data_IF_517289002656
#
_entry.id   IF_517289002656
#
_cell.length_a   1.000
_cell.length_b   1.000
_cell.length_c   1.000
_cell.angle_alpha   90.00
_cell.angle_beta   90.00
_cell.angle_gamma   90.00
#
_symmetry.space_group_name_H-M   'P 1'
#
loop_
_entity.id
_entity.type
_entity.pdbx_description
1 polymer ?
#
# COMPACT_ATOMS: atom_id res chain seq x y z
N UNK A 1 21.87 18.28 9.09
CA UNK A 1 22.24 16.77 9.27
C UNK A 1 20.86 16.47 8.54
N UNK A 2 21.37 15.70 7.86
CA UNK A 2 19.96 14.73 6.89
C UNK A 2 19.31 13.84 8.08
N UNK A 3 18.38 14.25 8.77
CA UNK A 3 17.68 12.95 9.10
C UNK A 3 16.69 11.59 8.06
N UNK A 4 17.75 10.56 8.56
CA UNK A 4 16.92 9.39 7.80
C UNK A 4 15.46 9.09 8.62
N UNK A 5 14.84 8.84 7.85
CA UNK A 5 12.93 8.70 8.24
C UNK A 5 13.27 7.11 8.75
N UNK A 6 12.72 6.55 10.12
CA UNK A 6 13.03 5.66 10.18
C UNK A 6 11.91 4.14 9.56
N UNK A 7 12.90 3.26 9.11
CA UNK A 7 11.90 2.19 8.34
C UNK A 7 10.57 1.81 8.63
N UNK A 8 9.92 1.38 8.01
CA UNK A 8 8.71 1.09 8.23
C UNK A 8 8.22 -0.48 8.78
N UNK A 9 7.74 -0.03 10.43
CA UNK A 9 7.70 -1.28 10.77
C UNK A 9 6.28 -2.22 10.27
N UNK A 10 6.13 -3.25 10.27
CA UNK A 10 4.82 -4.40 10.20
C UNK A 10 3.94 -3.70 10.69
N UNK A 11 3.36 -3.17 11.91
CA UNK A 11 2.06 -2.25 11.92
C UNK A 11 2.01 -1.24 10.95
N UNK A 12 3.10 -0.19 11.00
CA UNK A 12 2.71 1.00 9.72
C UNK A 12 2.57 0.35 8.93
N UNK A 13 3.18 -0.57 8.09
CA UNK A 13 2.51 -1.46 6.95
C UNK A 13 1.09 -2.44 6.71
N UNK A 14 0.41 -2.67 7.80
CA UNK A 14 -0.58 -3.59 8.34
C UNK A 14 -1.68 -2.00 7.89
N UNK A 15 -1.53 -0.91 8.81
CA UNK A 15 -2.21 0.58 8.87
C UNK A 15 -2.21 0.81 7.32
N UNK A 16 -0.92 0.67 6.91
CA UNK A 16 -0.75 1.69 5.50
C UNK A 16 -1.79 0.57 4.36
N UNK A 17 -1.79 -0.53 4.13
CA UNK A 17 -2.37 -1.65 3.45
C UNK A 17 -4.02 -1.26 3.51
N UNK A 18 -4.33 -1.21 4.71
CA UNK A 18 -5.80 -0.95 5.31
C UNK A 18 -6.11 0.43 4.83
N UNK A 19 -5.88 0.81 5.08
CA UNK A 19 -6.06 2.35 4.34
C UNK A 19 -5.72 2.60 3.38
N UNK A 20 -4.75 1.77 2.54
CA UNK A 20 -4.69 2.53 0.98
C UNK A 20 -6.02 1.21 0.20
N UNK A 21 -6.66 0.08 1.07
CA UNK A 21 -7.48 -0.70 0.71
C UNK A 21 -8.76 -0.20 0.53
N UNK A 22 -9.26 0.73 1.36
CA UNK A 22 -10.56 1.60 1.63
C UNK A 22 -10.59 2.45 1.14
N UNK A 23 -9.38 3.93 0.85
CA UNK A 23 -9.80 4.15 -0.49
C UNK A 23 -9.80 3.90 -1.81
N UNK A 24 -9.16 2.79 -1.81
CA UNK A 24 -9.02 2.18 -3.44
C UNK A 24 -9.92 1.76 -3.67
N UNK A 25 -10.40 1.29 -2.98
CA UNK A 25 -12.13 0.68 -3.20
C UNK A 25 -13.83 1.44 -2.51
N UNK A 26 -13.31 2.39 -2.44
CA UNK A 26 -14.35 3.52 -2.01
C UNK A 26 -15.26 3.62 -3.57
N UNK A 27 -16.23 3.62 -3.44
CA UNK A 27 -17.38 3.59 -4.88
C UNK A 27 -17.44 5.07 -4.88
N UNK A 28 -17.82 6.22 -4.17
CA UNK A 28 -18.11 7.49 -4.17
C UNK A 28 -16.71 8.20 -4.71
N UNK A 29 -15.34 7.95 -3.65
CA UNK A 29 -14.60 9.09 -4.22
C UNK A 29 -13.09 8.40 -4.61
N UNK A 30 -13.45 6.58 -5.13
CA UNK A 30 -12.34 6.35 -5.90
C UNK A 30 -12.44 6.35 -7.22
N UNK A 31 -13.31 7.06 -8.09
CA UNK A 31 -13.61 6.89 -9.21
C UNK A 31 -13.79 8.27 -9.35
N UNK A 32 -12.88 8.73 -10.44
CA UNK A 32 -12.77 10.09 -11.38
C UNK A 32 -11.79 10.75 -10.38
N UNK A 33 -10.82 10.36 -9.51
CA UNK A 33 -9.86 11.41 -9.23
C UNK A 33 -8.43 11.05 -9.28
N UNK A 34 -7.81 12.22 -9.33
CA UNK A 34 -6.13 12.12 -10.56
C UNK A 34 -5.56 11.75 -9.03
N UNK A 35 -4.35 11.01 -9.94
CA UNK A 35 -3.44 10.62 -8.81
C UNK A 35 -2.65 11.02 -7.25
N UNK A 36 -2.24 12.17 -8.22
CA UNK A 36 -2.51 13.08 -6.91
C UNK A 36 -3.22 13.10 -5.59
N UNK A 37 -3.99 13.53 -5.91
CA UNK A 37 -5.40 13.38 -5.09
C UNK A 37 -5.44 12.59 -4.75
N UNK A 38 -5.67 11.15 -5.23
CA UNK A 38 -5.43 9.54 -4.21
C UNK A 38 -4.54 9.16 -3.52
N UNK A 39 -3.59 10.27 -3.46
CA UNK A 39 -2.26 9.87 -2.82
C UNK A 39 -1.89 10.89 -1.68
N UNK A 40 -2.57 12.06 -1.71
CA UNK A 40 -2.87 12.85 -1.20
C UNK A 40 -4.03 12.53 0.30
N UNK A 41 -4.63 11.83 -0.59
CA UNK A 41 -5.41 11.05 0.73
C UNK A 41 -5.02 10.35 1.55
N UNK A 42 -3.95 9.19 0.96
CA UNK A 42 -3.85 8.11 1.48
C UNK A 42 -2.82 8.25 2.76
N UNK A 43 -1.89 9.67 2.20
CA UNK A 43 -1.15 10.44 3.21
C UNK A 43 -1.91 10.51 4.43
N UNK A 44 -2.51 12.02 4.39
CA UNK A 44 -3.67 12.44 5.42
C UNK A 44 -4.24 11.34 6.36
N UNK A 45 -4.99 10.24 5.36
CA UNK A 45 -5.56 9.49 6.84
C UNK A 45 -4.92 8.50 7.50
N UNK A 46 -3.42 8.00 6.54
CA UNK A 46 -2.21 7.31 7.74
C UNK A 46 -1.83 8.28 8.21
N UNK A 47 -1.58 9.73 8.37
CA UNK A 47 -1.39 10.69 9.25
C UNK A 47 -1.67 10.62 10.45
N UNK A 48 -3.04 10.94 10.07
CA UNK A 48 -4.45 10.64 10.98
C UNK A 48 -4.76 9.58 12.25
N UNK A 49 -4.44 8.52 11.67
CA UNK A 49 -4.67 7.29 12.01
C UNK A 49 -3.43 6.62 12.22
N UNK A 50 -2.69 7.20 12.61
CA UNK A 50 -0.79 6.27 13.19
C UNK A 50 -0.76 6.72 14.72
N UNK A 51 -0.31 6.19 15.22
CA UNK A 51 0.01 5.81 16.46
C UNK A 51 1.39 7.30 16.73
N UNK A 52 0.41 7.65 17.84
CA UNK A 52 1.02 9.06 18.20
C UNK A 52 2.68 8.93 18.39
N UNK A 53 3.19 8.65 18.67
CA UNK A 53 4.82 7.94 18.43
C UNK A 53 5.21 8.16 17.11
N UNK A 54 4.57 7.45 15.95
CA UNK A 54 5.01 7.19 14.83
C UNK A 54 5.39 8.17 13.83
N UNK A 55 6.24 8.66 13.26
CA UNK A 55 6.79 9.65 12.27
C UNK A 55 5.79 10.65 11.72
N UNK A 56 5.28 11.55 11.01
CA UNK A 56 4.58 11.62 9.87
C UNK A 56 5.78 11.26 9.09
N UNK A 57 4.66 10.91 7.92
CA UNK A 57 5.68 10.56 6.21
C UNK A 57 5.20 11.29 5.43
N UNK A 58 5.65 11.63 4.50
CA UNK A 58 5.20 12.50 3.48
C UNK A 58 4.67 11.87 2.56
N UNK A 59 3.60 11.96 1.42
CA UNK A 59 3.45 11.29 0.46
C UNK A 59 4.28 10.76 -0.22
N UNK A 60 5.29 10.98 -0.43
CA UNK A 60 6.21 10.03 -1.42
C UNK A 60 6.53 9.02 -0.86
N UNK A 61 6.94 9.16 0.41
CA UNK A 61 7.28 8.13 1.18
C UNK A 61 6.09 6.80 1.51
N UNK A 62 5.04 7.46 1.86
CA UNK A 62 3.73 6.30 1.73
C UNK A 62 3.53 5.54 0.33
N UNK A 63 3.87 6.58 -0.76
CA UNK A 63 3.40 6.03 -1.68
C UNK A 63 4.66 4.50 -2.51
N UNK A 64 6.04 5.20 -1.99
CA UNK A 64 6.98 4.44 -2.66
C UNK A 64 6.91 3.16 -1.56
N UNK A 65 6.00 3.14 -0.59
CA UNK A 65 6.19 1.93 0.66
C UNK A 65 4.72 0.93 0.10
N UNK A 66 4.14 1.37 -0.46
CA UNK A 66 2.65 0.66 -1.44
C UNK A 66 3.49 -0.23 -2.15
N UNK A 67 4.39 1.06 -3.23
CA UNK A 67 4.69 0.06 -4.09
C UNK A 67 5.75 -0.87 -4.03
N UNK A 68 6.20 -0.98 -2.67
CA UNK A 68 7.02 -2.05 -2.15
C UNK A 68 6.48 -3.24 -2.29
N UNK A 69 5.47 -3.04 -1.22
CA UNK A 69 4.29 -4.21 -1.02
C UNK A 69 3.69 -4.86 -1.71
N UNK A 70 2.99 -3.92 -2.75
CA UNK A 70 2.54 -4.69 -3.91
C UNK A 70 3.50 -5.35 -5.21
N UNK A 71 4.22 -5.03 -5.31
CA UNK A 71 5.58 -5.66 -6.01
C UNK A 71 5.89 -6.99 -5.27
N UNK A 72 5.58 -6.79 -4.22
CA UNK A 72 5.97 -8.48 -3.25
C UNK A 72 4.81 -9.33 -3.39
N UNK A 73 3.93 -8.42 -3.29
CA UNK A 73 2.15 -9.06 -3.05
C UNK A 73 2.24 -9.99 -4.81
N UNK A 74 2.66 -9.08 -5.60
CA UNK A 74 2.35 -9.84 -7.35
C UNK A 74 3.24 -10.97 -7.47
N UNK A 75 4.65 -10.67 -7.20
CA UNK A 75 5.24 -11.74 -6.81
C UNK A 75 4.75 -13.23 -6.33
N UNK A 76 4.41 -13.14 -5.03
CA UNK A 76 3.55 -13.96 -4.57
C UNK A 76 2.11 -14.83 -5.40
N UNK A 77 1.14 -13.88 -5.73
CA UNK A 77 0.35 -14.04 -6.95
C UNK A 77 1.32 -15.15 -7.80
N UNK A 78 1.81 -14.70 -8.56
CA UNK A 78 2.10 -15.12 -10.16
C UNK A 78 2.87 -16.23 -9.18
N UNK A 79 3.60 -16.62 -7.94
CA UNK A 79 3.89 -18.16 -7.61
C UNK A 79 2.39 -18.79 -7.28
N UNK A 80 1.43 -18.86 -7.15
CA UNK A 80 0.23 -19.18 -6.94
C UNK A 80 -0.20 -19.59 -8.11
N UNK A 81 -0.08 -18.63 -9.05
CA UNK A 81 -1.36 -18.66 -10.68
C UNK A 81 -0.34 -20.17 -11.38
N UNK A 82 1.18 -19.81 -10.98
CA UNK A 82 1.95 -21.28 -11.60
C UNK A 82 1.58 -22.41 -10.81
N UNK A 83 1.43 -22.51 -9.77
CA UNK A 83 0.95 -24.15 -9.12
C UNK A 83 -0.37 -24.41 -9.94
N UNK A 84 -1.31 -23.56 -9.60
CA UNK A 84 -2.68 -23.57 -9.99
C UNK A 84 -2.62 -24.01 -11.84
N UNK A 85 -2.16 -23.48 -12.87
CA UNK A 85 -1.83 -23.62 -14.13
C UNK A 85 -1.21 -25.02 -14.13
N UNK A 86 -0.60 -25.77 -13.40
CA UNK A 86 0.14 -27.05 -13.91
C UNK A 86 -1.20 -28.30 -13.52
N UNK A 87 -2.00 -28.18 -12.82
CA UNK A 87 -2.95 -29.07 -13.11
C UNK A 87 -3.81 -29.03 -14.16
N UNK A 88 -3.94 -27.98 -14.98
CA UNK A 88 -4.23 -28.09 -16.45
C UNK A 88 -3.95 -28.71 -17.25
N UNK A 89 -3.23 -29.66 -17.13
CA UNK A 89 -2.01 -30.85 -18.24
C UNK A 89 -2.92 -32.39 -17.93
N UNK A 90 -4.29 -32.08 -19.24
CA UNK A 90 -4.58 -33.40 -18.83
C UNK A 90 -5.79 -33.31 -19.22
N UNK A 91 -6.03 -32.70 -20.63
CA UNK A 91 -7.26 -33.42 -21.72
C UNK A 91 -6.89 -33.24 -23.13
#
# INVERSE_FOLDING_TARGET
MSIRSTAYSQEQDKLLCRIYMEISQDPITGIYQSSDNFWSRVEEEYNNSKIQNWEVRSKRFVQSRIQTIEKATRKMHTCIRQIENRHISGA
#
